data_IF_072056420398
#
_entry.id   IF_072056420398
#
_cell.length_a   1.000
_cell.length_b   1.000
_cell.length_c   1.000
_cell.angle_alpha   90.00
_cell.angle_beta   90.00
_cell.angle_gamma   90.00
#
_symmetry.space_group_name_H-M   'P 1'
#
loop_
_entity.id
_entity.type
_entity.pdbx_description
1 polymer ?
#
# COMPACT_ATOMS: atom_id res chain seq x y z
N UNK A 1 -17.43 -3.53 -4.06
CA UNK A 1 -17.36 -3.17 -6.05
C UNK A 1 -17.44 -4.23 -6.91
N UNK A 2 -16.41 -5.13 -6.89
CA UNK A 2 -16.48 -6.06 -8.08
C UNK A 2 -15.37 -7.42 -7.38
N UNK A 3 -16.00 -7.98 -8.04
CA UNK A 3 -15.25 -9.76 -7.35
C UNK A 3 -13.84 -10.05 -8.55
N UNK A 4 -12.90 -10.72 -8.17
CA UNK A 4 -12.10 -11.16 -9.15
C UNK A 4 -12.87 -12.00 -9.98
N UNK A 5 -12.31 -12.64 -11.36
CA UNK A 5 -13.05 -12.68 -12.15
C UNK A 5 -14.21 -12.44 -12.97
N UNK A 6 -15.03 -11.15 -12.66
CA UNK A 6 -15.89 -9.96 -12.82
C UNK A 6 -15.48 -9.76 -14.44
N UNK A 7 -16.31 -9.22 -15.03
CA UNK A 7 -16.19 -8.37 -16.64
C UNK A 7 -15.59 -7.16 -16.22
N UNK A 8 -14.29 -6.97 -16.69
CA UNK A 8 -13.54 -5.43 -16.16
C UNK A 8 -14.06 -4.67 -17.37
N UNK A 9 -15.15 -4.26 -16.99
CA UNK A 9 -15.93 -2.99 -18.32
C UNK A 9 -15.13 -1.65 -18.14
N UNK A 10 -14.96 -1.55 -16.40
CA UNK A 10 -14.16 0.03 -16.02
C UNK A 10 -13.22 -0.41 -15.67
N UNK A 11 -12.64 0.93 -15.23
CA UNK A 11 -11.89 0.89 -14.28
C UNK A 11 -12.04 2.23 -13.25
N UNK A 12 -11.76 2.69 -12.19
CA UNK A 12 -11.85 3.48 -10.83
C UNK A 12 -10.66 4.16 -10.77
N UNK A 13 -10.67 5.50 -10.44
CA UNK A 13 -10.13 6.66 -9.59
C UNK A 13 -10.59 6.59 -7.71
N UNK A 14 -10.14 6.50 -7.06
CA UNK A 14 -10.34 6.60 -5.44
C UNK A 14 -10.23 7.82 -5.55
N UNK A 15 -11.54 8.59 -4.91
CA UNK A 15 -11.41 10.09 -4.82
C UNK A 15 -11.03 10.50 -3.62
N UNK A 16 -12.10 9.76 -2.72
CA UNK A 16 -12.05 9.60 -0.93
C UNK A 16 -12.32 8.04 -0.02
N UNK A 17 -11.77 7.97 0.48
CA UNK A 17 -11.99 6.86 1.45
C UNK A 17 -10.86 6.09 1.24
N UNK A 18 -10.97 4.37 1.84
CA UNK A 18 -10.23 3.69 1.76
C UNK A 18 -10.79 2.47 1.07
N UNK A 19 -9.99 1.71 0.23
CA UNK A 19 -10.42 0.10 -0.76
C UNK A 19 -9.59 -0.69 0.01
N UNK A 20 -9.76 -2.00 0.31
CA UNK A 20 -9.07 -2.82 0.02
C UNK A 20 -9.40 -3.93 -0.96
N UNK A 21 -8.19 -4.38 -1.86
CA UNK A 21 -8.00 -5.11 -2.51
C UNK A 21 -7.23 -6.57 -2.11
N UNK A 22 -8.05 -7.54 -2.31
CA UNK A 22 -7.89 -9.06 -2.18
C UNK A 22 -8.31 -10.47 -2.95
N UNK A 23 -7.40 -11.49 -2.18
CA UNK A 23 -7.95 -12.72 -3.29
C UNK A 23 -8.72 -13.48 -1.95
N UNK A 24 -9.69 -14.11 -2.76
CA UNK A 24 -10.14 -15.73 -1.97
C UNK A 24 -9.44 -16.88 -2.20
N UNK A 25 -8.77 -17.44 -1.67
CA UNK A 25 -7.59 -18.44 -1.66
C UNK A 25 -8.65 -20.01 -1.68
N UNK A 26 -8.39 -21.33 -2.45
CA UNK A 26 -9.08 -22.33 -2.99
C UNK A 26 -9.85 -22.71 -1.08
N UNK A 27 -9.05 -22.72 -0.22
CA UNK A 27 -9.85 -23.12 1.25
C UNK A 27 -10.53 -22.35 1.57
N UNK A 28 -10.77 -20.94 0.91
CA UNK A 28 -11.68 -20.02 1.26
C UNK A 28 -10.99 -18.89 2.45
N UNK A 29 -9.35 -18.71 2.81
CA UNK A 29 -9.12 -17.51 2.88
C UNK A 29 -8.92 -16.54 2.34
N UNK A 30 -9.10 -15.13 3.17
CA UNK A 30 -8.70 -14.21 2.73
C UNK A 30 -7.24 -13.63 2.61
N UNK A 31 -7.29 -13.45 1.30
CA UNK A 31 -5.96 -12.67 1.67
C UNK A 31 -5.92 -10.90 1.22
N UNK A 32 -5.61 -10.33 1.87
CA UNK A 32 -5.46 -9.17 1.44
C UNK A 32 -4.15 -8.56 0.82
N UNK A 33 -4.25 -8.07 -0.62
CA UNK A 33 -2.80 -7.92 -1.39
C UNK A 33 -2.10 -6.45 -1.29
N UNK A 34 -3.39 -5.45 -0.63
CA UNK A 34 -3.31 -4.22 -0.59
C UNK A 34 -4.18 -2.76 -0.14
N UNK A 35 -3.85 -1.95 0.56
CA UNK A 35 -5.20 -1.13 0.59
C UNK A 35 -4.67 0.49 -0.04
N UNK A 36 -5.82 1.26 -0.53
CA UNK A 36 -5.96 2.26 -1.64
C UNK A 36 -6.17 3.12 -0.84
N UNK A 37 -6.20 4.19 -1.37
CA UNK A 37 -6.24 5.71 -1.09
C UNK A 37 -6.15 6.53 -2.03
N UNK A 38 -6.85 7.77 -1.60
CA UNK A 38 -7.17 8.81 -2.85
C UNK A 38 -6.22 9.01 -3.87
N UNK A 39 -6.63 8.91 -4.99
CA UNK A 39 -5.19 9.42 -6.11
C UNK A 39 -5.04 7.38 -6.68
N UNK A 40 -5.18 6.80 -5.93
CA UNK A 40 -5.19 5.17 -6.41
C UNK A 40 -6.21 5.09 -7.88
N UNK A 41 -5.46 4.19 -8.52
CA UNK A 41 -6.44 3.34 -9.51
C UNK A 41 -6.76 2.16 -9.47
N UNK A 42 -7.99 1.34 -9.66
CA UNK A 42 -8.55 0.31 -9.15
C UNK A 42 -9.33 -0.49 -10.40
N UNK A 43 -8.85 -1.73 -10.39
CA UNK A 43 -9.67 -2.45 -11.47
C UNK A 43 -8.75 -1.87 -12.46
N UNK A 44 -7.55 -1.13 -12.95
CA UNK A 44 -6.54 -1.84 -13.95
C UNK A 44 -6.22 -3.01 -14.44
N UNK A 45 -6.89 -3.47 -15.55
CA UNK A 45 -6.80 -4.64 -15.73
C UNK A 45 -6.08 -5.12 -17.67
N UNK A 46 -5.38 -5.27 -18.38
CA UNK A 46 -4.77 -5.53 -19.55
C UNK A 46 -5.66 -6.88 -19.74
N UNK A 47 -6.13 -7.55 -19.17
CA UNK A 47 -7.59 -8.22 -18.92
C UNK A 47 -8.68 -8.30 -19.13
N UNK A 48 -9.44 -8.91 -19.85
CA UNK A 48 -10.68 -9.16 -19.84
C UNK A 48 -11.67 -8.93 -18.45
N UNK A 49 -11.03 -9.66 -17.44
CA UNK A 49 -11.39 -9.58 -16.25
C UNK A 49 -10.94 -9.06 -15.44
N UNK A 50 -11.34 -8.70 -13.81
CA UNK A 50 -10.37 -7.83 -12.72
C UNK A 50 -9.64 -9.18 -12.14
N UNK A 51 -8.64 -9.16 -11.59
CA UNK A 51 -7.12 -10.03 -11.13
C UNK A 51 -7.31 -10.03 -9.93
N UNK A 52 -8.26 -9.24 -9.21
CA UNK A 52 -8.52 -9.38 -7.76
C UNK A 52 -9.79 -8.69 -7.05
N UNK A 53 -10.56 -8.88 -6.15
CA UNK A 53 -11.65 -8.43 -5.81
C UNK A 53 -11.47 -6.98 -4.53
N UNK A 54 -12.27 -5.88 -5.21
CA UNK A 54 -12.10 -4.79 -3.85
C UNK A 54 -13.20 -4.48 -3.78
N UNK A 55 -12.78 -4.09 -2.15
CA UNK A 55 -13.95 -4.05 -1.52
C UNK A 55 -13.88 -2.81 -0.58
N UNK A 56 -14.67 -1.60 0.11
CA UNK A 56 -14.64 -0.67 0.59
C UNK A 56 -14.51 -0.80 2.42
N UNK A 57 -13.64 -0.29 2.70
CA UNK A 57 -13.14 -0.20 4.41
C UNK A 57 -13.68 1.14 5.34
N UNK A 58 -13.85 1.88 4.25
CA UNK A 58 -14.62 3.50 5.01
C UNK A 58 -15.81 3.81 3.66
N UNK A 59 -17.02 4.58 3.42
CA UNK A 59 -17.31 5.34 2.78
C UNK A 59 -16.13 5.48 1.85
N UNK A 60 -16.51 5.65 0.45
CA UNK A 60 -15.71 5.89 -0.78
C UNK A 60 -16.86 6.51 -1.47
N UNK A 61 -15.95 7.50 -2.42
CA UNK A 61 -16.49 8.17 -3.85
C UNK A 61 -15.24 7.83 -4.90
N UNK A 62 -15.95 7.62 -5.93
CA UNK A 62 -14.64 7.21 -6.93
C UNK A 62 -15.44 7.72 -7.97
N UNK A 63 -15.07 7.64 -8.85
CA UNK A 63 -14.81 8.62 -10.35
C UNK A 63 -14.20 7.39 -11.28
N UNK A 64 -15.77 6.83 -12.09
CA UNK A 64 -15.51 5.74 -13.32
C UNK A 64 -15.09 6.02 -14.27
N UNK A 65 -14.38 4.95 -15.02
CA UNK A 65 -14.30 5.37 -16.10
C UNK A 65 -14.50 4.18 -17.01
N UNK A 66 -15.17 4.25 -18.29
CA UNK A 66 -15.26 3.13 -19.24
C UNK A 66 -13.29 2.09 -19.63
N UNK A 67 -13.35 1.00 -19.39
CA UNK A 67 -12.19 0.71 -19.70
C UNK A 67 -11.56 1.22 -21.86
N UNK A 68 -12.66 1.10 -22.56
CA UNK A 68 -12.86 1.60 -23.85
C UNK A 68 -11.95 2.36 -23.76
N UNK A 69 -12.96 3.66 -23.29
CA UNK A 69 -12.09 5.18 -23.08
C UNK A 69 -10.94 5.11 -22.94
N UNK A 70 -10.25 4.44 -21.42
CA UNK A 70 -9.04 4.88 -20.84
C UNK A 70 -8.26 4.03 -22.11
N UNK A 71 -8.34 2.89 -22.69
CA UNK A 71 -7.79 2.30 -23.57
C UNK A 71 -6.99 3.31 -24.90
N UNK A 72 -8.50 3.57 -25.72
CA UNK A 72 -8.40 4.53 -26.81
C UNK A 72 -7.36 6.15 -26.11
N UNK A 73 -7.66 6.27 -24.77
CA UNK A 73 -7.01 7.78 -24.14
C UNK A 73 -5.53 7.52 -24.29
N UNK A 74 -5.55 6.54 -23.88
CA UNK A 74 -3.90 5.85 -23.40
C UNK A 74 -3.06 5.95 -24.61
N UNK A 75 -4.21 5.01 -25.35
CA UNK A 75 -3.73 4.91 -26.75
C UNK A 75 -2.94 5.80 -27.96
N UNK A 76 -3.97 6.91 -27.82
CA UNK A 76 -3.62 8.07 -28.77
C UNK A 76 -2.60 8.41 -27.98
N UNK A 77 -2.37 8.98 -26.82
CA UNK A 77 -1.47 9.47 -26.35
C UNK A 77 0.16 9.04 -25.67
N UNK A 78 1.43 9.82 -26.27
CA UNK A 78 2.57 9.27 -25.74
C UNK A 78 3.17 9.37 -24.56
N UNK A 79 2.18 10.14 -23.89
CA UNK A 79 2.74 10.90 -22.88
C UNK A 79 1.88 9.88 -21.96
N UNK A 80 0.61 9.58 -21.74
CA UNK A 80 -0.47 9.18 -21.30
C UNK A 80 -0.09 7.94 -20.85
N UNK A 81 0.97 6.84 -22.20
CA UNK A 81 1.20 5.43 -22.22
C UNK A 81 2.47 5.99 -21.08
N UNK A 82 3.41 6.78 -21.10
CA UNK A 82 4.66 6.88 -20.33
C UNK A 82 4.19 6.74 -18.99
N UNK A 83 2.73 7.89 -18.49
CA UNK A 83 2.50 7.72 -16.93
C UNK A 83 2.10 6.23 -16.54
N UNK A 84 1.08 5.76 -17.62
CA UNK A 84 0.71 4.37 -16.86
C UNK A 84 1.37 3.03 -17.05
N UNK A 85 3.03 3.61 -18.07
CA UNK A 85 4.32 2.42 -17.68
C UNK A 85 4.99 2.87 -16.01
N UNK A 86 4.66 4.17 -15.90
CA UNK A 86 5.70 4.52 -15.01
C UNK A 86 4.65 3.91 -13.53
N UNK A 87 3.38 4.59 -13.62
CA UNK A 87 2.45 3.50 -12.27
C UNK A 87 2.63 2.16 -12.31
N UNK A 88 2.34 1.34 -13.49
CA UNK A 88 2.76 -0.29 -13.51
C UNK A 88 3.93 -0.56 -12.77
N UNK A 89 5.00 0.00 -13.23
CA UNK A 89 6.03 0.41 -12.65
C UNK A 89 6.36 0.17 -10.80
N UNK A 90 5.82 1.17 -10.55
CA UNK A 90 5.82 1.80 -8.72
C UNK A 90 4.76 0.45 -8.55
N UNK A 91 3.55 -0.11 -8.86
CA UNK A 91 3.05 -1.31 -8.77
C UNK A 91 3.82 -2.27 -8.62
N UNK A 92 4.52 -2.15 -9.56
CA UNK A 92 5.29 -3.92 -9.50
C UNK A 92 6.83 -3.66 -8.38
N UNK A 93 6.92 -2.79 -8.07
CA UNK A 93 7.97 -2.57 -7.55
C UNK A 93 7.26 -2.77 -5.46
N UNK A 94 6.62 -2.13 -5.35
CA UNK A 94 5.45 -2.22 -4.08
C UNK A 94 5.30 -3.30 -3.79
N UNK A 95 4.27 -4.33 -5.21
CA UNK A 95 4.38 -6.10 -5.16
C UNK A 95 5.68 -6.64 -4.62
N UNK A 96 6.85 -6.32 -5.11
CA UNK A 96 8.39 -6.95 -4.60
C UNK A 96 8.24 -6.58 -3.37
N UNK A 97 8.41 -5.65 -2.76
CA UNK A 97 8.62 -4.99 -1.27
C UNK A 97 7.15 -5.80 -0.68
N UNK A 98 6.20 -5.92 -0.84
CA UNK A 98 5.40 -7.17 -0.13
C UNK A 98 5.90 -8.10 -0.08
N UNK A 99 6.77 -8.76 -1.22
CA UNK A 99 7.17 -10.27 -0.94
C UNK A 99 8.52 -10.66 -0.04
N UNK A 100 8.88 -9.43 -0.47
CA UNK A 100 10.26 -9.84 0.70
C UNK A 100 9.75 -9.74 2.02
N UNK A 101 8.94 -8.10 2.14
CA UNK A 101 8.08 -7.94 3.39
C UNK A 101 7.81 -9.33 4.15
N UNK A 102 7.24 -10.20 3.73
CA UNK A 102 5.96 -11.70 3.51
C UNK A 102 7.09 -12.94 3.88
N UNK A 103 7.99 -13.09 3.10
CA UNK A 103 9.83 -13.71 3.09
C UNK A 103 10.62 -13.73 3.76
N UNK A 104 10.85 -12.57 4.79
CA UNK A 104 12.35 -11.95 5.02
C UNK A 104 12.27 -11.77 6.50
N UNK A 105 10.83 -10.87 6.66
CA UNK A 105 10.48 -9.96 7.82
C UNK A 105 9.94 -10.65 8.68
N UNK A 106 9.98 -11.04 10.01
CA UNK A 106 9.34 -11.40 11.44
C UNK A 106 7.63 -10.75 11.93
N UNK A 107 7.53 -11.10 12.48
CA UNK A 107 5.91 -10.87 12.67
C UNK A 107 5.84 -9.20 13.30
N UNK A 108 7.01 -9.17 14.13
CA UNK A 108 7.82 -7.53 14.79
C UNK A 108 7.63 -6.68 13.31
N UNK A 109 8.91 -7.50 12.66
CA UNK A 109 9.22 -6.29 11.61
C UNK A 109 8.74 -6.00 10.83
N UNK A 110 7.42 -6.76 10.12
CA UNK A 110 6.11 -7.00 9.24
C UNK A 110 5.19 -5.32 9.90
N UNK A 111 4.88 -5.65 10.86
CA UNK A 111 4.23 -4.82 11.48
C UNK A 111 4.35 -3.13 11.85
N UNK A 112 6.11 -3.28 11.93
CA UNK A 112 6.97 -1.80 11.75
C UNK A 112 6.65 -1.58 10.67
N UNK A 113 7.15 -2.44 9.68
CA UNK A 113 7.00 -1.73 8.12
C UNK A 113 5.71 -1.46 7.68
N UNK A 114 4.93 -2.10 7.84
CA UNK A 114 3.61 -1.43 7.50
C UNK A 114 3.55 0.07 8.31
N UNK A 115 3.77 0.40 9.33
CA UNK A 115 3.15 1.34 9.61
C UNK A 115 4.65 2.42 9.24
N UNK A 116 5.36 1.96 9.22
CA UNK A 116 6.55 2.96 8.55
C UNK A 116 5.91 3.01 6.79
N UNK A 117 5.22 2.73 6.50
CA UNK A 117 4.35 2.85 4.86
C UNK A 117 3.62 3.94 5.10
N UNK A 118 2.78 3.43 5.84
CA UNK A 118 1.66 4.33 6.16
C UNK A 118 2.24 5.91 6.46
N UNK A 119 3.29 6.25 7.56
CA UNK A 119 3.61 7.13 7.41
C UNK A 119 4.03 7.53 6.82
N UNK A 120 5.19 7.23 5.90
CA UNK A 120 5.63 7.52 4.85
C UNK A 120 4.92 8.43 3.83
N UNK A 121 3.72 7.35 3.66
CA UNK A 121 2.65 8.50 2.42
C UNK A 121 1.78 9.58 3.11
N UNK A 122 1.81 9.66 4.61
CA UNK A 122 1.17 10.80 5.05
C UNK A 122 2.15 12.01 5.15
N UNK A 123 3.74 11.61 4.86
CA UNK A 123 4.34 12.74 5.07
C UNK A 123 4.50 13.59 3.76
N UNK A 124 4.13 12.34 2.91
CA UNK A 124 4.59 12.61 1.22
C UNK A 124 3.30 14.09 1.28
N UNK A 125 2.41 14.18 1.88
CA UNK A 125 0.97 15.31 1.75
C UNK A 125 1.77 16.22 2.86
N UNK A 126 1.95 15.81 3.85
CA UNK A 126 1.97 16.43 5.09
C UNK A 126 3.51 16.08 5.99
N UNK A 127 4.98 16.72 5.59
CA UNK A 127 6.10 16.36 6.22
C UNK A 127 6.14 16.18 7.78
N UNK A 128 5.35 17.15 8.27
CA UNK A 128 5.35 17.12 9.76
C UNK A 128 4.42 16.08 10.46
N UNK A 129 3.89 15.55 9.78
CA UNK A 129 2.70 14.54 9.98
C UNK A 129 3.41 13.51 10.80
N UNK A 130 2.39 12.79 12.19
CA UNK A 130 3.47 12.06 13.18
C UNK A 130 1.84 10.79 13.08
N UNK A 131 0.76 11.17 13.16
CA UNK A 131 -0.07 10.41 12.95
C UNK A 131 -0.66 9.44 11.38
N UNK A 132 -0.88 8.25 12.26
CA UNK A 132 -0.68 7.74 10.82
C UNK A 132 -2.25 7.03 10.88
N UNK A 133 -3.35 7.08 10.31
CA UNK A 133 -4.58 6.98 10.45
C UNK A 133 -5.08 5.60 9.73
N UNK A 134 -5.35 4.08 10.34
CA UNK A 134 -5.81 3.30 10.01
C UNK A 134 -6.73 2.26 10.55
N UNK A 135 -8.00 2.66 9.27
CA UNK A 135 -9.38 2.81 9.12
C UNK A 135 -9.27 1.15 9.08
N UNK A 136 -8.61 0.06 8.93
CA UNK A 136 -9.20 -1.43 8.27
C UNK A 136 -8.99 -1.50 9.69
N UNK A 137 -9.65 -2.62 9.84
CA UNK A 137 -9.47 -3.96 10.87
C UNK A 137 -8.07 -4.60 11.42
N UNK A 138 -8.00 -5.07 13.06
CA UNK A 138 -7.02 -5.69 12.83
C UNK A 138 -6.81 -7.13 12.18
N UNK A 139 -8.19 -7.47 11.75
CA UNK A 139 -8.30 -8.61 11.21
C UNK A 139 -7.83 -8.42 9.41
N UNK A 140 -7.94 -7.47 9.10
CA UNK A 140 -7.66 -7.06 7.51
C UNK A 140 -6.17 -6.72 7.90
N UNK A 141 -5.39 -5.84 8.85
CA UNK A 141 -4.20 -5.93 9.07
C UNK A 141 -3.33 -7.32 9.39
N UNK A 142 -4.09 -8.54 9.78
CA UNK A 142 -3.76 -9.84 9.96
C UNK A 142 -3.12 -10.39 8.58
N UNK A 143 -4.72 -10.10 7.74
CA UNK A 143 -5.11 -10.51 6.17
C UNK A 143 -3.83 -10.25 5.39
N UNK A 144 -3.30 -9.40 5.90
CA UNK A 144 -2.35 -8.17 4.99
C UNK A 144 -0.93 -8.47 4.91
N UNK A 145 -0.66 -9.21 6.42
CA UNK A 145 1.13 -8.99 6.72
C UNK A 145 0.66 -10.58 6.69
N UNK A 146 -0.07 -11.92 6.39
CA UNK A 146 0.33 -13.23 6.49
C UNK A 146 0.15 -13.60 8.01
N UNK A 147 0.01 -12.56 9.24
CA UNK A 147 -0.14 -12.80 10.44
C UNK A 147 -1.50 -13.38 11.00
N UNK A 148 -1.40 -14.02 12.55
CA UNK A 148 -3.06 -13.74 13.11
C UNK A 148 -3.46 -12.46 14.02
N UNK A 149 -4.96 -12.26 14.00
CA UNK A 149 -5.11 -11.46 14.42
C UNK A 149 -5.05 -10.93 16.38
N UNK A 150 -4.45 -11.72 16.83
CA UNK A 150 -3.86 -12.30 18.20
C UNK A 150 -2.54 -11.46 18.06
N UNK A 151 -1.73 -11.89 16.81
CA UNK A 151 -0.18 -11.82 16.90
C UNK A 151 -0.09 -10.02 16.39
N UNK A 152 -0.84 -9.30 15.66
CA UNK A 152 -0.80 -8.17 15.31
C UNK A 152 -1.50 -7.04 16.70
N UNK A 153 -1.99 -7.75 17.09
CA UNK A 153 -2.98 -6.96 18.41
C UNK A 153 -1.79 -7.31 19.23
N UNK A 154 -1.00 -8.05 20.01
CA UNK A 154 -0.16 -8.63 20.99
C UNK A 154 1.62 -6.92 20.46
N UNK A 155 1.68 -7.30 19.45
CA UNK A 155 2.64 -6.73 19.09
C UNK A 155 2.47 -5.17 18.97
N UNK A 156 1.38 -4.47 18.44
CA UNK A 156 0.60 -3.32 19.02
C UNK A 156 1.17 -3.02 20.57
N UNK A 157 0.32 -3.79 21.57
CA UNK A 157 0.36 -3.46 22.25
C UNK A 157 2.20 -3.36 22.70
N UNK A 158 2.69 -4.33 22.88
CA UNK A 158 4.08 -4.50 22.43
C UNK A 158 4.90 -2.59 22.17
N UNK A 159 4.88 -2.17 21.04
CA UNK A 159 4.96 -1.24 20.42
C UNK A 159 4.53 0.35 21.42
N UNK A 160 3.24 -0.10 21.99
CA UNK A 160 2.42 1.04 22.66
C UNK A 160 3.34 1.09 24.14
N UNK A 161 3.17 -0.04 24.67
CA UNK A 161 4.73 -0.70 25.84
C UNK A 161 5.86 0.20 25.93
N UNK A 162 6.37 -0.14 24.57
CA UNK A 162 7.73 0.60 24.67
C UNK A 162 7.61 2.28 24.13
N UNK A 163 6.55 2.98 24.01
CA UNK A 163 6.47 4.21 23.98
C UNK A 163 6.72 4.24 22.74
N UNK A 164 6.98 3.79 21.63
CA UNK A 164 7.53 3.70 20.12
C UNK A 164 6.20 4.51 19.14
N UNK A 165 4.98 3.68 19.50
CA UNK A 165 3.86 4.21 19.17
C UNK A 165 2.43 4.57 20.16
N UNK A 166 1.55 5.51 20.24
CA UNK A 166 0.41 5.90 21.23
C UNK A 166 -0.50 6.01 20.14
N UNK A 167 -1.83 5.46 20.33
CA UNK A 167 -2.84 5.45 19.67
C UNK A 167 -3.87 6.57 20.24
N UNK A 168 -4.65 7.32 19.15
CA UNK A 168 -5.21 8.37 18.91
C UNK A 168 -6.18 7.91 18.50
N UNK A 169 -7.37 7.66 19.48
CA UNK A 169 -8.66 7.20 18.90
C UNK A 169 -9.02 5.81 18.47
N UNK A 170 -9.83 5.51 17.91
CA UNK A 170 -10.22 4.07 17.17
C UNK A 170 -9.31 3.89 16.16
N UNK A 171 -8.86 4.98 15.48
CA UNK A 171 -8.30 4.50 13.88
C UNK A 171 -7.21 4.88 13.88
N UNK A 172 -6.08 6.29 14.73
CA UNK A 172 -5.35 6.44 14.36
C UNK A 172 -3.75 6.02 15.17
N UNK A 173 -3.35 6.00 14.91
CA UNK A 173 -2.05 5.88 15.87
C UNK A 173 -1.08 7.30 15.70
N UNK A 174 -0.50 7.64 16.72
CA UNK A 174 0.85 8.43 16.78
C UNK A 174 2.02 7.53 16.67
N UNK A 175 2.82 7.83 15.88
CA UNK A 175 4.42 7.63 15.98
C UNK A 175 5.18 8.63 16.73
N UNK A 176 5.95 7.51 17.84
CA UNK A 176 6.56 9.07 19.18
C UNK A 176 7.75 8.49 18.55
N UNK A 177 8.39 7.73 18.12
CA UNK A 177 9.78 7.00 17.75
C UNK A 177 10.22 6.65 16.22
N UNK A 178 10.23 7.27 15.40
CA UNK A 178 10.09 6.64 13.86
C UNK A 178 11.53 6.44 13.83
N UNK A 179 12.41 6.63 13.88
CA UNK A 179 13.91 5.90 14.26
C UNK A 179 14.01 4.85 14.72
N UNK A 180 13.55 4.27 16.03
CA UNK A 180 13.32 3.12 16.79
C UNK A 180 12.08 2.35 16.12
N UNK A 181 11.47 2.89 15.42
CA UNK A 181 10.21 1.99 14.19
C UNK A 181 11.31 1.28 13.24
N UNK A 182 11.80 2.30 12.79
CA UNK A 182 12.38 1.45 11.29
C UNK A 182 13.55 0.51 11.43
N UNK A 183 14.46 0.90 12.72
CA UNK A 183 15.09 -0.15 13.68
C UNK A 183 14.58 -1.43 13.65
N UNK A 184 13.26 -1.03 14.26
CA UNK A 184 12.62 -2.49 14.27
C UNK A 184 11.35 -3.05 13.25
N UNK A 185 12.08 -2.74 12.08
CA UNK A 185 11.31 -2.90 10.68
C UNK A 185 12.56 -3.46 10.21
N UNK A 186 13.80 -3.78 10.52
CA UNK A 186 15.16 -3.94 10.21
C UNK A 186 15.63 -3.23 9.30
N UNK A 187 14.90 -2.22 9.13
CA UNK A 187 15.54 -0.82 8.09
C UNK A 187 17.16 -0.64 8.60
N UNK A 188 17.49 -1.05 9.69
CA UNK A 188 18.55 -0.30 10.60
C UNK A 188 19.61 -1.22 10.54
N UNK A 189 20.59 -1.01 9.57
CA UNK A 189 22.12 -1.05 9.64
C UNK A 189 22.31 -1.69 8.05
N UNK A 190 22.09 -0.49 6.85
CA UNK A 190 22.96 0.05 5.89
C UNK A 190 24.11 0.53 6.61
N UNK A 191 24.98 0.10 7.48
CA UNK A 191 26.39 0.48 7.64
C UNK A 191 26.53 0.45 6.07
N UNK A 192 27.69 1.74 5.94
CA UNK A 192 28.48 2.59 4.80
C UNK A 192 29.24 1.78 4.42
N UNK A 193 28.93 0.86 3.71
CA UNK A 193 29.64 0.14 3.00
C UNK A 193 29.54 0.38 1.42
N UNK A 194 30.29 1.49 0.82
CA UNK A 194 30.16 1.80 -0.85
C UNK A 194 29.80 0.96 -1.33
N UNK A 195 28.62 0.24 -2.15
CA UNK A 195 28.14 -0.21 -3.14
C UNK A 195 27.68 0.98 -3.89
N UNK A 196 27.87 1.48 -5.19
CA UNK A 196 27.04 2.55 -5.72
C UNK A 196 25.54 2.07 -5.95
N UNK A 197 24.59 2.83 -5.60
CA UNK A 197 23.08 2.31 -5.53
C UNK A 197 22.85 2.58 -6.87
N UNK A 198 22.12 1.95 -7.73
CA UNK A 198 21.62 1.53 -8.88
C UNK A 198 20.85 3.06 -9.25
N UNK A 199 21.33 3.65 -10.38
CA UNK A 199 21.19 4.64 -10.84
C UNK A 199 19.78 5.30 -10.95
N UNK A 200 20.16 6.51 -9.59
CA UNK A 200 18.85 7.16 -9.50
C UNK A 200 18.51 8.27 -10.81
N UNK A 201 17.32 7.49 -11.17
CA UNK A 201 17.01 8.57 -12.67
C UNK A 201 16.43 9.82 -12.25
N UNK A 202 16.24 10.63 -11.20
CA UNK A 202 15.96 11.67 -10.28
C UNK A 202 16.85 12.95 -10.98
N UNK A 203 18.06 12.60 -12.15
CA UNK A 203 18.93 14.09 -12.56
C UNK A 203 18.26 14.53 -13.82
N UNK A 204 17.09 13.87 -13.92
CA UNK A 204 16.84 14.18 -15.48
C UNK A 204 15.30 15.70 -15.59
N UNK A 205 15.47 15.70 -14.23
CA UNK A 205 14.37 16.95 -14.24
C UNK A 205 14.58 18.02 -13.96
N UNK A 206 15.68 18.50 -14.05
CA UNK A 206 16.41 19.87 -14.02
C UNK A 206 17.49 20.55 -15.02
N UNK A 207 16.43 20.21 -16.46
CA UNK A 207 17.10 20.93 -17.50
C UNK A 207 16.43 20.80 -18.69
N UNK A 208 14.85 21.61 -18.39
CA UNK A 208 14.75 22.29 -19.81
C UNK A 208 14.03 23.01 -19.12
#
# INVERSE_FOLDING_TARGET
>A
MFFEGDQAKHLFELVEGVLRIFKIMADGRRVITGFLYPGDLVGVSLRNRYVYSAEAVTPVRLRRFSRKAFEDTVGSSPELRLQLLAYLSDEMAAAQDQMVLLSCKNAEERLCSFLLQRLQRKQEQDRSCSVVDLPMSRLDIADYLGLTIETVSRTMTKLTNKGIVSPVGRHSIRILKATMLSHLAGDGDECDDGHPSVISLDKARRRH
#
